data_IF_234279998140
#
_entry.id   IF_234279998140
#
_cell.length_a   1.000
_cell.length_b   1.000
_cell.length_c   1.000
_cell.angle_alpha   90.00
_cell.angle_beta   90.00
_cell.angle_gamma   90.00
#
_symmetry.space_group_name_H-M   'P 1'
#
loop_
_entity.id
_entity.type
_entity.pdbx_description
1 polymer ?
#
# COMPACT_ATOMS: atom_id res chain seq x y z
N UNK A 1 -3.15 -4.08 -1.01
CA UNK A 1 -3.37 -3.66 0.59
C UNK A 1 -3.62 -2.43 0.78
N UNK A 2 -2.82 -1.32 0.06
CA UNK A 2 -2.98 -0.05 0.36
C UNK A 2 -4.19 0.33 0.30
N UNK A 3 -4.75 -0.20 -1.31
CA UNK A 3 -6.47 0.50 -1.54
C UNK A 3 -7.34 0.08 -0.40
N UNK A 4 -7.19 -0.97 0.17
CA UNK A 4 -8.10 -1.51 0.98
C UNK A 4 -8.26 -0.44 2.44
N UNK A 5 -6.89 -0.64 2.89
CA UNK A 5 -6.69 0.26 4.03
C UNK A 5 -7.29 1.86 3.79
N UNK A 6 -6.86 2.41 2.46
CA UNK A 6 -7.96 3.72 2.28
C UNK A 6 -9.18 3.82 2.52
N UNK A 7 -9.76 2.69 1.58
CA UNK A 7 -11.25 2.70 1.89
C UNK A 7 -11.56 2.36 2.97
N UNK A 8 -11.25 1.72 3.95
CA UNK A 8 -11.61 1.58 5.73
C UNK A 8 -11.61 2.80 6.38
N UNK A 9 -10.12 3.16 5.95
CA UNK A 9 -10.18 4.75 6.53
C UNK A 9 -10.87 6.16 5.86
N UNK A 10 -11.27 6.16 4.48
CA UNK A 10 -12.18 7.15 4.28
C UNK A 10 -13.45 6.57 4.52
N UNK A 11 -14.25 5.42 5.17
CA UNK A 11 -15.22 5.17 6.08
C UNK A 11 -15.52 5.94 7.18
N UNK A 12 -14.26 6.13 7.80
CA UNK A 12 -14.27 6.88 9.31
C UNK A 12 -14.18 8.42 9.10
N UNK A 13 -15.15 9.04 10.45
CA UNK A 13 -15.48 10.65 10.45
C UNK A 13 -14.00 10.76 11.04
N UNK A 14 -13.29 11.73 10.51
CA UNK A 14 -12.23 12.63 10.85
C UNK A 14 -10.57 12.11 10.10
N UNK A 15 -10.97 11.43 10.07
CA UNK A 15 -9.43 11.53 8.80
C UNK A 15 -9.50 11.49 7.27
N UNK A 16 -8.48 12.14 6.96
CA UNK A 16 -7.86 12.46 6.10
C UNK A 16 -6.94 11.64 5.42
N UNK A 17 -6.86 10.84 4.18
CA UNK A 17 -6.08 10.17 3.78
C UNK A 17 -5.32 10.98 2.06
N UNK A 18 -4.22 11.00 2.37
CA UNK A 18 -3.24 11.24 0.63
C UNK A 18 -2.67 10.45 0.39
N UNK A 19 -2.67 9.85 -1.11
CA UNK A 19 -2.11 8.99 -1.52
C UNK A 19 -1.33 9.10 -2.68
N UNK A 20 0.02 8.73 -2.29
CA UNK A 20 0.96 8.66 -3.64
C UNK A 20 1.06 7.13 -4.06
N UNK A 21 0.91 7.14 -5.18
CA UNK A 21 1.04 5.47 -6.10
C UNK A 21 2.37 5.36 -6.27
N UNK A 22 3.02 6.24 -6.87
CA UNK A 22 4.61 6.45 -7.54
C UNK A 22 5.40 6.90 -6.76
N UNK A 23 6.53 6.68 -6.33
CA UNK A 23 7.61 6.94 -5.28
C UNK A 23 8.70 7.56 -6.27
N UNK A 24 8.81 6.84 -7.54
CA UNK A 24 9.77 6.75 -8.36
C UNK A 24 10.25 8.94 -9.03
N UNK A 25 10.55 9.53 -8.01
CA UNK A 25 10.77 10.99 -8.55
C UNK A 25 12.28 11.30 -9.14
N UNK A 26 13.04 11.64 -9.42
CA UNK A 26 14.39 11.60 -10.42
C UNK A 26 15.37 12.58 -9.06
N UNK A 27 14.35 13.94 -8.53
CA UNK A 27 15.19 14.75 -7.67
C UNK A 27 13.42 14.98 -6.58
N UNK A 28 14.24 15.63 -5.12
CA UNK A 28 14.01 15.80 -3.90
C UNK A 28 12.81 16.96 -4.18
N UNK A 29 13.17 17.68 -5.11
CA UNK A 29 12.26 19.14 -5.35
C UNK A 29 10.88 18.69 -6.27
N UNK A 30 11.30 17.93 -7.00
CA UNK A 30 9.93 16.97 -7.94
C UNK A 30 9.18 16.40 -6.94
N UNK A 31 9.94 16.02 -6.36
CA UNK A 31 8.74 15.32 -5.30
C UNK A 31 8.10 16.21 -3.96
N UNK A 32 8.79 17.04 -3.89
CA UNK A 32 8.46 18.06 -2.91
C UNK A 32 6.95 19.02 -3.75
N UNK A 33 7.20 19.31 -4.83
CA UNK A 33 6.47 19.73 -5.71
C UNK A 33 5.15 18.85 -5.84
N UNK A 34 5.48 17.45 -5.84
CA UNK A 34 4.17 16.73 -6.27
C UNK A 34 3.47 16.34 -4.89
N UNK A 35 4.23 16.37 -3.28
CA UNK A 35 3.46 16.34 -2.49
C UNK A 35 2.65 18.10 -2.28
N UNK A 36 3.11 18.73 -2.76
CA UNK A 36 2.81 20.35 -2.03
C UNK A 36 1.05 20.53 -3.30
N UNK A 37 1.39 19.62 -4.78
CA UNK A 37 -0.20 19.15 -5.04
C UNK A 37 -1.23 18.32 -4.72
N UNK A 38 -0.22 17.13 -4.08
CA UNK A 38 -1.26 16.01 -3.50
C UNK A 38 -2.33 16.83 -1.93
N UNK A 39 -0.97 17.72 -1.30
CA UNK A 39 -1.90 18.12 -0.07
C UNK A 39 -2.60 19.91 -0.42
N UNK A 40 -2.67 20.27 -1.61
CA UNK A 40 -2.75 22.16 -1.33
C UNK A 40 -4.45 21.93 -3.03
N UNK A 41 -4.08 20.48 -3.84
CA UNK A 41 -5.08 20.44 -4.67
C UNK A 41 -4.77 21.17 -6.15
N UNK A 42 -3.40 22.06 -5.84
CA UNK A 42 -3.03 22.45 -7.37
C UNK A 42 -1.79 22.05 -7.19
N UNK A 43 -0.86 21.98 -8.75
CA UNK A 43 0.17 21.97 -8.64
C UNK A 43 0.74 23.42 -8.35
N UNK A 44 1.66 23.51 -7.76
CA UNK A 44 2.70 25.19 -7.53
C UNK A 44 3.40 25.39 -9.02
N UNK A 45 3.22 27.04 -9.07
CA UNK A 45 3.99 27.58 -10.50
C UNK A 45 5.36 26.94 -10.70
N UNK A 46 5.94 26.78 -12.16
CA UNK A 46 7.59 26.69 -12.19
C UNK A 46 8.31 27.46 -11.56
N UNK A 47 9.45 27.08 -11.14
CA UNK A 47 10.38 27.81 -10.34
C UNK A 47 10.04 28.20 -8.71
N UNK A 48 8.78 27.75 -8.32
CA UNK A 48 8.38 27.85 -6.76
C UNK A 48 9.82 27.09 -5.93
N UNK A 49 10.08 27.62 -5.31
CA UNK A 49 11.46 27.24 -4.17
C UNK A 49 10.84 25.81 -3.51
N UNK A 50 11.87 24.93 -3.10
CA UNK A 50 11.33 23.95 -2.52
C UNK A 50 10.69 24.46 -0.98
N UNK A 51 11.26 25.62 -0.74
CA UNK A 51 11.09 25.75 0.71
C UNK A 51 9.37 26.58 0.93
N UNK A 52 9.07 27.37 -0.07
CA UNK A 52 7.71 27.69 -0.33
C UNK A 52 6.60 26.52 -0.38
N UNK A 53 6.94 25.46 -1.18
CA UNK A 53 6.16 24.07 -1.32
C UNK A 53 6.42 23.50 0.25
N UNK A 54 7.16 23.46 0.65
CA UNK A 54 7.05 22.62 2.34
C UNK A 54 5.99 24.15 3.06
N UNK A 55 6.24 24.87 2.98
CA UNK A 55 5.49 26.30 3.94
C UNK A 55 4.22 25.60 3.49
N UNK A 56 3.84 25.41 1.91
CA UNK A 56 2.34 25.15 1.75
C UNK A 56 1.67 24.30 1.97
N UNK A 57 2.18 22.81 1.98
CA UNK A 57 2.34 21.65 2.81
C UNK A 57 2.13 21.70 4.49
N UNK A 58 2.78 22.55 4.95
CA UNK A 58 2.83 22.91 6.63
C UNK A 58 1.42 23.53 6.76
N UNK A 59 1.24 24.72 5.81
CA UNK A 59 -0.22 25.56 6.86
C UNK A 59 -1.42 24.76 6.26
N UNK A 60 -1.04 23.93 5.39
CA UNK A 60 -2.49 22.63 5.03
C UNK A 60 -2.71 21.35 6.01
N UNK A 61 -1.50 21.37 6.53
CA UNK A 61 -1.23 20.67 7.88
C UNK A 61 -2.54 20.73 8.66
N UNK A 62 -1.37 21.98 9.63
CA UNK A 62 -2.30 23.19 9.95
C UNK A 62 -2.98 23.13 10.42
N UNK A 63 -4.19 23.69 9.53
CA UNK A 63 -5.30 24.10 9.08
C UNK A 63 -6.50 22.52 8.92
N UNK A 64 -6.00 21.59 8.46
CA UNK A 64 -6.86 20.24 9.03
C UNK A 64 -6.84 20.03 9.94
N UNK A 65 -5.48 19.79 10.39
CA UNK A 65 -5.40 18.85 11.94
C UNK A 65 -6.10 19.80 12.99
N UNK A 66 -5.69 21.30 13.37
CA UNK A 66 -6.09 21.98 14.57
C UNK A 66 -7.51 22.82 14.05
N UNK A 67 -7.70 23.76 12.72
CA UNK A 67 -8.88 24.07 12.70
C UNK A 67 -9.87 23.02 12.28
N UNK A 68 -10.01 22.18 11.75
CA UNK A 68 -11.04 20.70 11.32
C UNK A 68 -11.09 19.58 11.87
N UNK A 69 -9.92 19.88 13.31
CA UNK A 69 -9.39 18.25 14.18
C UNK A 69 -9.46 17.10 12.95
N UNK A 70 -8.69 16.64 12.18
CA UNK A 70 -8.71 16.20 11.18
C UNK A 70 -7.19 15.38 11.39
N UNK A 71 -7.54 13.85 11.65
CA UNK A 71 -6.30 13.18 11.54
C UNK A 71 -5.49 12.59 9.84
N UNK A 72 -4.10 13.23 9.52
CA UNK A 72 -3.56 13.52 8.56
C UNK A 72 -2.94 12.30 8.38
N UNK A 73 -3.25 11.24 7.69
CA UNK A 73 -2.33 10.28 6.66
C UNK A 73 -1.95 10.04 5.58
N UNK A 74 -0.59 10.18 5.34
CA UNK A 74 -0.01 10.04 4.21
C UNK A 74 0.36 8.48 3.42
N UNK A 75 -0.08 7.98 2.61
CA UNK A 75 0.23 6.56 2.40
C UNK A 75 1.30 7.00 1.37
N UNK A 76 2.34 6.49 1.32
CA UNK A 76 2.88 6.10 -0.10
C UNK A 76 3.02 4.42 -0.56
N UNK A 77 2.54 4.54 -1.85
CA UNK A 77 2.89 2.69 -2.49
C UNK A 77 4.35 2.91 -3.32
N UNK A 78 4.79 1.37 -3.29
CA UNK A 78 6.26 1.32 -4.00
C UNK A 78 7.48 2.15 -3.17
N UNK A 79 7.19 2.31 -2.01
CA UNK A 79 8.26 3.03 -1.34
C UNK A 79 9.99 2.72 -1.64
N UNK A 80 10.30 1.42 -1.97
CA UNK A 80 11.55 1.11 -2.38
C UNK A 80 11.84 1.90 -3.66
N UNK A 81 11.33 2.71 -4.44
CA UNK A 81 11.44 3.72 -5.19
C UNK A 81 11.77 4.84 -4.53
N UNK A 82 11.88 5.42 -3.22
CA UNK A 82 12.07 6.73 -2.67
C UNK A 82 13.71 6.95 -2.67
N UNK A 83 13.85 8.24 -3.50
CA UNK A 83 15.56 8.45 -2.94
C UNK A 83 15.65 8.86 -1.65
N UNK A 84 17.03 8.64 -1.10
CA UNK A 84 17.58 9.02 -0.13
C UNK A 84 17.38 10.77 0.38
N UNK A 85 17.48 11.14 -0.58
CA UNK A 85 16.74 12.79 -0.41
C UNK A 85 15.50 12.79 -0.44
N UNK A 86 14.32 11.76 -0.84
CA UNK A 86 13.22 12.00 -0.64
C UNK A 86 12.45 11.50 1.07
N UNK A 87 13.77 10.56 1.57
CA UNK A 87 13.34 10.13 2.45
C UNK A 87 13.46 11.11 3.82
N UNK A 88 14.79 12.13 3.18
CA UNK A 88 15.02 12.98 4.63
C UNK A 88 13.68 14.28 4.14
N UNK A 89 12.94 14.51 3.03
CA UNK A 89 11.69 15.37 2.81
C UNK A 89 10.77 14.38 3.71
N UNK A 90 10.13 13.53 4.00
CA UNK A 90 9.11 13.30 4.22
C UNK A 90 9.61 13.06 6.18
N UNK A 91 10.90 13.09 6.47
CA UNK A 91 11.68 13.23 7.95
C UNK A 91 10.95 14.87 8.13
N UNK A 92 11.37 15.82 7.66
CA UNK A 92 10.93 17.07 7.43
C UNK A 92 9.37 17.32 7.43
N UNK A 93 8.72 16.04 6.92
CA UNK A 93 7.37 16.55 7.24
C UNK A 93 6.97 15.93 8.63
N UNK A 94 7.62 15.19 9.10
CA UNK A 94 7.37 14.38 10.62
C UNK A 94 7.28 14.86 11.47
N UNK A 95 8.19 16.03 11.72
CA UNK A 95 8.03 17.26 12.23
C UNK A 95 7.49 18.06 12.74
N UNK A 96 6.28 18.07 11.75
CA UNK A 96 4.98 18.54 12.08
C UNK A 96 4.30 18.23 13.14
N UNK A 97 4.75 18.84 14.39
CA UNK A 97 4.14 18.57 15.71
C UNK A 97 3.50 19.70 16.50
N UNK A 98 2.85 19.76 17.04
CA UNK A 98 2.48 20.66 18.60
C UNK A 98 3.38 20.37 19.69
N UNK A 99 3.01 20.57 20.52
CA UNK A 99 3.69 20.05 21.91
C UNK A 99 3.26 19.08 22.42
N UNK A 100 1.69 18.49 21.82
CA UNK A 100 1.36 17.47 22.33
C UNK A 100 1.08 16.25 20.92
N UNK A 101 1.02 16.81 20.35
CA UNK A 101 0.42 16.04 18.98
C UNK A 101 0.92 16.07 17.73
N UNK A 102 1.10 14.68 16.72
CA UNK A 102 1.78 14.73 15.73
C UNK A 102 0.84 14.80 14.53
N UNK A 103 0.83 16.04 13.96
CA UNK A 103 -0.23 16.26 12.93
C UNK A 103 -0.36 15.66 11.39
N UNK A 104 0.90 15.06 11.07
CA UNK A 104 0.74 13.94 9.79
C UNK A 104 1.50 12.45 10.60
N UNK A 105 0.48 11.91 9.96
CA UNK A 105 1.00 10.30 10.36
C UNK A 105 1.53 9.95 8.80
N UNK A 106 2.80 9.30 8.26
CA UNK A 106 3.52 8.68 7.39
C UNK A 106 3.10 7.23 7.14
N UNK A 107 2.39 6.51 6.42
CA UNK A 107 2.54 4.80 6.10
C UNK A 107 3.31 4.51 4.99
N UNK A 108 4.54 3.91 4.94
CA UNK A 108 5.20 3.39 3.15
C UNK A 108 4.91 2.31 3.41
N UNK A 109 4.27 1.70 2.11
CA UNK A 109 4.30 0.20 1.78
C UNK A 109 5.78 -0.23 0.55
N UNK A 110 6.19 -0.94 0.57
CA UNK A 110 7.54 -1.32 -0.24
C UNK A 110 7.57 -2.73 0.08
N UNK A 111 8.81 -3.07 -0.76
CA UNK A 111 9.37 -4.13 -1.19
C UNK A 111 10.56 -4.15 0.02
N UNK A 112 10.79 -5.74 0.07
CA UNK A 112 12.05 -5.76 1.35
C UNK A 112 13.57 -5.01 0.79
N UNK A 113 13.41 -4.31 -0.41
CA UNK A 113 14.27 -3.61 -0.63
C UNK A 113 14.77 -2.00 0.42
N UNK A 114 13.43 -1.85 0.80
CA UNK A 114 13.31 -0.65 1.55
C UNK A 114 13.94 -0.53 2.86
N UNK A 115 13.51 -1.51 2.83
CA UNK A 115 13.86 -1.83 4.91
C UNK A 115 16.05 -1.32 4.75
N UNK A 116 16.42 -2.11 3.91
CA UNK A 116 18.20 -1.94 3.84
C UNK A 116 18.10 -0.10 3.13
N UNK A 117 17.52 0.41 2.64
CA UNK A 117 17.69 1.83 2.44
C UNK A 117 17.03 2.55 3.61
N UNK A 118 16.25 2.33 4.69
CA UNK A 118 16.24 2.54 5.57
C UNK A 118 17.39 2.59 6.34
N UNK A 119 17.81 1.19 6.47
CA UNK A 119 18.82 1.06 7.38
C UNK A 119 20.40 1.61 7.30
N UNK A 120 20.47 2.40 6.22
CA UNK A 120 21.32 3.01 5.65
C UNK A 120 21.13 4.73 5.91
N UNK A 121 20.03 5.47 6.60
CA UNK A 121 19.77 6.15 7.15
C UNK A 121 19.25 6.13 8.66
N UNK A 122 20.39 6.31 9.14
CA UNK A 122 20.10 6.31 11.03
C UNK A 122 18.81 7.52 11.27
N UNK A 123 19.17 8.54 10.82
CA UNK A 123 17.91 9.89 11.61
C UNK A 123 16.53 9.45 10.70
N UNK A 124 16.69 8.70 9.81
CA UNK A 124 14.91 8.31 9.59
C UNK A 124 14.32 7.34 9.89
N UNK A 125 15.75 6.53 10.25
CA UNK A 125 14.89 4.93 11.10
C UNK A 125 14.64 5.24 11.95
N UNK A 126 14.91 6.09 13.16
CA UNK A 126 14.57 6.65 14.49
C UNK A 126 13.52 7.28 14.61
N UNK A 127 12.64 7.64 13.57
CA UNK A 127 11.34 8.68 13.51
C UNK A 127 10.15 6.87 12.62
N UNK A 128 10.74 5.95 13.00
CA UNK A 128 9.96 4.97 12.40
C UNK A 128 9.36 4.40 13.92
N UNK A 129 7.96 4.14 14.25
CA UNK A 129 7.56 4.15 15.36
C UNK A 129 7.22 2.26 14.84
N UNK A 130 7.20 1.98 13.85
CA UNK A 130 6.10 0.25 13.31
C UNK A 130 6.58 -0.62 12.04
N UNK A 131 7.45 -1.25 12.57
CA UNK A 131 7.42 -1.81 10.96
C UNK A 131 6.65 -3.24 11.03
N UNK A 132 6.09 -3.43 10.14
CA UNK A 132 4.79 -4.35 10.15
C UNK A 132 5.29 -5.48 8.40
N UNK A 133 6.30 -6.70 8.81
CA UNK A 133 6.34 -7.65 8.10
C UNK A 133 4.86 -8.44 7.67
N UNK A 134 4.85 -8.07 6.54
CA UNK A 134 3.77 -9.44 5.88
C UNK A 134 4.27 -10.51 5.45
N UNK A 135 4.14 -11.41 6.18
CA UNK A 135 4.19 -12.95 5.50
C UNK A 135 3.30 -13.36 4.45
N UNK A 136 3.98 -14.53 3.80
CA UNK A 136 3.34 -15.44 2.87
C UNK A 136 2.21 -15.86 4.00
N UNK A 137 0.92 -15.74 3.23
CA UNK A 137 -0.10 -16.68 3.47
C UNK A 137 -0.02 -18.25 4.33
N UNK A 138 -0.54 -18.51 5.10
CA UNK A 138 -0.66 -19.90 5.33
C UNK A 138 -1.51 -20.62 4.47
N UNK A 139 -0.96 -22.38 4.56
CA UNK A 139 -2.23 -23.04 3.92
C UNK A 139 -4.14 -22.84 4.65
N UNK A 140 -4.23 -23.03 5.30
CA UNK A 140 -5.78 -22.00 5.79
C UNK A 140 -5.50 -20.82 5.64
N UNK A 141 -5.41 -20.04 4.99
CA UNK A 141 -5.61 -18.84 4.73
C UNK A 141 -5.48 -18.43 3.25
N UNK A 142 -4.65 -19.17 2.60
CA UNK A 142 -4.75 -19.48 1.02
C UNK A 142 -5.86 -19.70 0.28
N UNK A 143 -6.60 -21.33 1.10
CA UNK A 143 -7.73 -21.75 0.83
C UNK A 143 -9.15 -20.93 1.00
N UNK A 144 -8.65 -20.15 2.34
CA UNK A 144 -9.96 -18.98 2.66
C UNK A 144 -9.83 -18.03 1.31
N UNK A 145 -8.67 -17.63 1.13
CA UNK A 145 -8.09 -16.45 0.58
C UNK A 145 -9.25 -17.42 -1.06
N UNK A 146 -8.76 -18.48 -1.50
CA UNK A 146 -9.51 -19.04 -3.11
C UNK A 146 -11.36 -18.87 -2.56
N UNK A 147 -11.49 -19.64 -2.04
CA UNK A 147 -12.98 -19.99 -1.64
C UNK A 147 -13.52 -18.28 -1.35
N UNK A 148 -13.14 -17.03 -0.74
CA UNK A 148 -13.92 -16.28 -0.57
C UNK A 148 -14.00 -15.65 -2.19
N UNK A 149 -13.05 -15.83 -2.91
CA UNK A 149 -12.89 -14.88 -4.01
C UNK A 149 -13.73 -15.67 -5.20
N UNK A 150 -14.17 -16.87 -5.18
CA UNK A 150 -14.93 -17.73 -5.71
C UNK A 150 -16.59 -17.57 -5.68
N UNK A 151 -17.00 -17.19 -4.22
CA UNK A 151 -17.70 -17.22 -3.67
C UNK A 151 -18.42 -15.56 -4.26
N UNK A 152 -17.41 -14.31 -4.42
CA UNK A 152 -17.62 -13.14 -4.87
C UNK A 152 -18.06 -13.26 -6.06
N UNK A 153 -17.37 -13.92 -7.03
CA UNK A 153 -17.53 -14.66 -8.31
C UNK A 153 -18.71 -15.32 -9.09
N UNK A 154 -18.92 -16.06 -8.10
CA UNK A 154 -19.93 -17.18 -8.72
C UNK A 154 -21.06 -17.67 -7.88
N UNK A 155 -21.13 -17.08 -6.49
CA UNK A 155 -21.42 -17.70 -5.56
C UNK A 155 -20.97 -18.86 -4.85
N UNK A 156 -22.20 -19.75 -4.67
CA UNK A 156 -21.34 -21.27 -3.50
C UNK A 156 -21.08 -22.25 -4.47
N UNK A 157 -21.53 -22.32 -5.48
CA UNK A 157 -21.25 -23.13 -6.72
C UNK A 157 -20.27 -23.07 -6.96
N UNK A 158 -19.11 -22.04 -7.03
CA UNK A 158 -18.43 -21.49 -8.21
C UNK A 158 -16.94 -22.37 -6.33
N UNK A 159 -17.50 -22.17 -5.68
CA UNK A 159 -16.68 -22.65 -4.65
C UNK A 159 -15.94 -24.41 -4.97
N UNK A 160 -17.16 -24.99 -5.83
CA UNK A 160 -16.99 -26.56 -5.76
C UNK A 160 -15.93 -26.75 -7.42
N UNK A 161 -15.67 -25.38 -7.77
CA UNK A 161 -14.90 -25.73 -9.02
C UNK A 161 -13.17 -26.20 -8.76
N UNK A 162 -12.93 -25.95 -7.31
CA UNK A 162 -11.55 -26.28 -6.48
C UNK A 162 -11.69 -27.61 -5.71
N UNK A 163 -10.93 -28.74 -6.15
CA UNK A 163 -10.94 -29.72 -4.95
C UNK A 163 -10.40 -29.50 -3.45
N UNK A 164 -9.85 -30.09 -2.56
CA UNK A 164 -9.46 -29.82 -1.71
C UNK A 164 -7.45 -30.02 -2.24
N UNK A 165 -7.34 -30.96 -2.87
CA UNK A 165 -5.99 -31.11 -3.22
C UNK A 165 -5.65 -30.45 -4.36
N UNK A 166 -6.57 -29.81 -5.04
CA UNK A 166 -6.12 -28.54 -5.78
C UNK A 166 -5.72 -26.81 -5.31
N UNK A 167 -6.52 -26.87 -4.15
CA UNK A 167 -6.20 -26.11 -3.29
C UNK A 167 -4.96 -25.97 -2.41
N UNK A 168 -4.85 -27.19 -2.00
CA UNK A 168 -3.47 -27.87 -1.18
C UNK A 168 -2.35 -27.00 -2.53
N UNK A 169 -2.25 -27.83 -3.37
CA UNK A 169 -1.24 -28.00 -4.63
C UNK A 169 -1.68 -26.02 -5.20
N UNK A 170 -2.03 -25.44 -5.13
CA UNK A 170 -2.14 -23.90 -5.10
C UNK A 170 -1.44 -23.23 -4.20
N UNK A 171 -1.31 -23.34 -3.10
CA UNK A 171 -0.81 -23.20 -2.05
C UNK A 171 0.55 -23.13 -2.43
N UNK A 172 0.89 -24.72 -2.26
CA UNK A 172 2.23 -25.26 -2.35
C UNK A 172 3.16 -24.59 -3.61
N UNK A 173 2.28 -24.56 -4.50
CA UNK A 173 2.94 -24.05 -6.04
C UNK A 173 3.37 -22.11 -6.07
N UNK A 174 2.11 -21.45 -5.14
CA UNK A 174 2.05 -20.19 -5.20
C UNK A 174 3.08 -19.47 -3.55
N UNK A 175 3.75 -20.74 -3.02
CA UNK A 175 4.75 -20.20 -1.66
C UNK A 175 3.50 -19.55 -0.70
N UNK A 176 1.94 -19.95 -0.58
CA UNK A 176 1.48 -18.32 0.13
C UNK A 176 1.26 -17.35 -0.46
N UNK A 177 1.88 -17.05 -1.34
CA UNK A 177 1.79 -15.54 -2.13
C UNK A 177 0.71 -15.13 -2.72
N UNK A 178 0.12 -14.21 -2.13
CA UNK A 178 -1.25 -13.90 -2.70
C UNK A 178 -1.85 -13.83 -4.14
N UNK A 179 -0.69 -12.82 -4.71
CA UNK A 179 -0.63 -12.77 -6.14
C UNK A 179 -0.58 -13.55 -7.10
N UNK A 180 0.93 -14.55 -6.46
CA UNK A 180 1.09 -15.84 -7.08
C UNK A 180 -0.31 -16.98 -7.36
N UNK A 181 -0.77 -17.27 -6.13
CA UNK A 181 -2.04 -17.55 -5.93
C UNK A 181 -3.26 -17.19 -7.19
N UNK A 182 -3.65 -16.28 -7.20
CA UNK A 182 -4.50 -16.02 -7.48
C UNK A 182 -4.38 -16.15 -8.81
N UNK A 183 -3.50 -15.61 -9.58
CA UNK A 183 -2.38 -15.66 -11.09
C UNK A 183 -2.52 -17.63 -11.50
N UNK A 184 -2.20 -18.64 -10.28
CA UNK A 184 -2.52 -20.09 -10.94
C UNK A 184 -3.62 -20.35 -10.88
N UNK A 185 -4.30 -19.43 -9.74
CA UNK A 185 -5.78 -20.07 -9.77
C UNK A 185 -6.91 -19.68 -10.55
N UNK A 186 -6.52 -18.48 -11.66
CA UNK A 186 -7.01 -18.37 -12.55
C UNK A 186 -6.91 -18.71 -14.25
N UNK A 187 -5.55 -19.20 -14.22
CA UNK A 187 -5.02 -20.30 -15.12
C UNK A 187 -5.75 -21.76 -15.25
N UNK A 188 -5.83 -21.86 -13.61
CA UNK A 188 -6.64 -23.31 -13.71
C UNK A 188 -8.36 -23.25 -14.16
N UNK A 189 -9.01 -22.01 -13.61
CA UNK A 189 -9.92 -21.84 -14.31
C UNK A 189 -10.40 -21.99 -15.91
N UNK A 190 -9.00 -20.85 -16.71
CA UNK A 190 -9.57 -21.16 -17.77
C UNK A 190 -9.07 -22.63 -18.39
N UNK A 191 -8.02 -23.21 -18.10
CA UNK A 191 -7.71 -24.83 -18.02
C UNK A 191 -8.99 -25.68 -18.15
N UNK A 192 -9.86 -25.32 -17.17
CA UNK A 192 -11.17 -26.15 -17.17
C UNK A 192 -12.39 -25.92 -18.60
N UNK A 193 -12.28 -24.44 -19.09
CA UNK A 193 -13.05 -24.17 -20.08
C UNK A 193 -12.49 -24.73 -21.32
N UNK A 194 -11.29 -24.64 -21.47
CA UNK A 194 -10.28 -25.59 -22.76
C UNK A 194 -10.42 -27.02 -22.78
N UNK A 195 -10.64 -27.34 -21.31
CA UNK A 195 -10.54 -29.43 -21.52
C UNK A 195 -12.00 -29.65 -20.99
N UNK A 196 -12.83 -28.93 -20.93
CA UNK A 196 -14.27 -29.17 -20.92
C UNK A 196 -14.94 -30.33 -19.44
N UNK A 197 -13.70 -29.64 -18.51
CA UNK A 197 -13.74 -30.45 -17.34
C UNK A 197 -14.25 -29.73 -16.25
N UNK A 198 -15.47 -29.81 -14.72
CA UNK A 198 -16.33 -29.05 -14.04
C UNK A 198 -15.41 -28.93 -13.01
N UNK A 199 -14.19 -29.24 -12.46
CA UNK A 199 -13.58 -29.05 -11.03
C UNK A 199 -11.76 -29.31 -11.82
N UNK A 200 -11.18 -28.07 -11.04
CA UNK A 200 -9.84 -28.43 -10.96
C UNK A 200 -9.15 -29.51 -9.58
N UNK A 201 -8.46 -30.75 -10.03
CA UNK A 201 -7.65 -31.27 -9.59
C UNK A 201 -6.50 -31.11 -9.20
N UNK A 202 -5.66 -31.93 -8.06
CA UNK A 202 -4.30 -31.53 -7.77
C UNK A 202 -3.48 -31.73 -9.17
N UNK A 203 -3.76 -32.46 -9.69
CA UNK A 203 -2.89 -32.98 -11.03
C UNK A 203 -2.93 -31.94 -12.02
N UNK A 204 -3.53 -30.65 -11.94
CA UNK A 204 -3.69 -29.80 -13.10
C UNK A 204 -2.84 -28.50 -12.47
N UNK A 205 -2.51 -28.56 -11.20
CA UNK A 205 -2.18 -27.37 -10.62
C UNK A 205 0.05 -28.16 -10.41
#
# INVERSE_FOLDING_TARGET
LCRCLLRSLNEQSGIDVFLLLDAGFEDADEFVRHLCELFAGQRPPEGVARRECISVIQNRVFDKALEQNRNLVLFIDEGQKLSPAALEVLRELLNFETNTEKLLQIVIFGQPELAQIIEGMPNFKDRINEYLYLKPLSMRESIRLVRHRLRLAGGQRAERLFSLGSLIALHRASRGKPRQLMRLGHQMLLALLVGSRTTVTGRMV
#
